data_IF_037463010263
#
_entry.id   IF_037463010263
#
_cell.length_a   1.000
_cell.length_b   1.000
_cell.length_c   1.000
_cell.angle_alpha   90.00
_cell.angle_beta   90.00
_cell.angle_gamma   90.00
#
_symmetry.space_group_name_H-M   'P 1'
#
loop_
_entity.id
_entity.type
_entity.pdbx_description
1 polymer ?
#
# COMPACT_ATOMS: atom_id res chain seq x y z
N UNK A 1 8.07 4.58 12.80
CA UNK A 1 8.66 5.07 11.29
C UNK A 1 7.73 6.25 10.94
N UNK A 2 8.55 6.87 10.25
CA UNK A 2 7.54 7.75 9.83
C UNK A 2 6.91 7.48 8.70
N UNK A 3 5.70 8.59 7.84
CA UNK A 3 5.05 8.11 6.81
C UNK A 3 5.53 7.93 5.42
N UNK A 4 6.69 8.96 5.58
CA UNK A 4 7.53 8.81 4.23
C UNK A 4 8.25 7.42 4.25
N UNK A 5 8.95 6.89 5.06
CA UNK A 5 9.65 5.86 5.41
C UNK A 5 8.18 4.31 4.82
N UNK A 6 7.56 4.50 5.45
CA UNK A 6 6.44 3.44 5.37
C UNK A 6 5.91 3.72 4.33
N UNK A 7 5.19 4.84 3.24
CA UNK A 7 5.54 4.90 1.89
C UNK A 7 6.16 4.11 0.86
N UNK A 8 7.78 4.54 1.59
CA UNK A 8 8.59 4.10 0.21
C UNK A 8 8.98 2.27 0.50
N UNK A 9 8.47 2.19 2.18
CA UNK A 9 8.60 0.86 2.19
C UNK A 9 7.78 -0.16 1.05
N UNK A 10 6.69 0.41 1.38
CA UNK A 10 5.10 -0.16 0.77
C UNK A 10 5.49 -0.24 -1.00
N UNK A 11 5.53 0.69 -0.80
CA UNK A 11 6.45 1.28 -2.84
C UNK A 11 7.07 0.10 -2.94
N UNK A 12 8.75 -0.23 -2.34
CA UNK A 12 9.58 -0.80 -2.51
C UNK A 12 8.82 -2.32 -2.85
N UNK A 13 7.71 -3.00 -1.46
CA UNK A 13 7.61 -4.24 -1.93
C UNK A 13 6.49 -4.20 -2.93
N UNK A 14 6.03 -3.92 -3.41
CA UNK A 14 5.10 -3.61 -4.43
C UNK A 14 6.36 -3.53 -6.24
N UNK A 15 6.59 -2.55 -5.86
CA UNK A 15 7.66 -2.98 -7.44
C UNK A 15 8.21 -3.90 -7.29
N UNK A 16 9.05 -4.67 -5.96
CA UNK A 16 9.70 -5.95 -6.09
C UNK A 16 8.52 -7.03 -6.56
N UNK A 17 7.29 -7.48 -6.58
CA UNK A 17 6.51 -8.07 -6.82
C UNK A 17 6.10 -7.95 -8.09
N UNK A 18 5.75 -6.50 -8.67
CA UNK A 18 4.74 -6.06 -9.66
C UNK A 18 5.88 -5.47 -11.16
N UNK A 19 6.92 -4.59 -10.31
CA UNK A 19 7.90 -3.85 -10.98
C UNK A 19 7.37 -2.57 -11.32
N UNK A 20 8.48 -1.90 -11.35
CA UNK A 20 7.96 0.03 -11.25
C UNK A 20 6.72 0.49 -11.69
N UNK A 21 5.79 -0.25 -13.10
CA UNK A 21 5.45 0.62 -13.86
C UNK A 21 3.73 0.35 -13.00
N UNK A 22 3.55 -1.27 -12.49
CA UNK A 22 2.26 -1.74 -11.84
C UNK A 22 1.96 -1.41 -10.66
N UNK A 23 3.43 -1.00 -9.97
CA UNK A 23 3.33 -0.81 -8.48
C UNK A 23 2.49 0.58 -8.50
N UNK A 24 2.86 1.49 -9.75
CA UNK A 24 2.80 2.93 -9.56
C UNK A 24 1.10 2.93 -9.60
N UNK A 25 0.96 2.26 -10.81
CA UNK A 25 -0.78 1.99 -11.15
C UNK A 25 -1.54 1.55 -9.67
N UNK A 26 -1.28 0.21 -9.12
CA UNK A 26 -1.64 -0.25 -7.87
C UNK A 26 -1.96 0.78 -6.90
N UNK A 27 -0.70 1.82 -6.88
CA UNK A 27 -0.89 2.95 -5.80
C UNK A 27 -1.66 3.86 -6.10
N UNK A 28 -1.70 4.39 -7.13
CA UNK A 28 -2.55 5.47 -8.13
C UNK A 28 -4.03 5.35 -7.73
N UNK A 29 -4.29 3.52 -8.24
CA UNK A 29 -5.53 3.29 -7.88
C UNK A 29 -5.72 3.22 -6.30
N UNK A 30 -5.32 2.39 -5.99
CA UNK A 30 -5.35 2.67 -4.12
C UNK A 30 -5.26 3.87 -3.51
N UNK A 31 -4.67 4.77 -3.25
CA UNK A 31 -5.17 6.41 -3.53
C UNK A 31 -5.86 7.23 -3.75
N UNK A 32 -6.68 6.92 -4.73
CA UNK A 32 -7.99 7.26 -5.49
C UNK A 32 -8.88 6.57 -4.56
N UNK A 33 -8.90 5.71 -4.61
CA UNK A 33 -10.23 4.51 -3.55
C UNK A 33 -10.27 5.52 -2.05
N UNK A 34 -8.99 5.16 -1.44
CA UNK A 34 -8.66 6.05 -0.46
C UNK A 34 -9.10 7.27 -0.14
N UNK A 35 -8.74 8.15 -1.41
CA UNK A 35 -9.04 9.59 -1.41
C UNK A 35 -8.28 10.15 -0.41
N UNK A 36 -7.37 9.87 -0.80
CA UNK A 36 -5.85 10.20 -0.11
C UNK A 36 -4.48 10.87 -0.96
N UNK A 37 -3.79 11.80 -0.90
CA UNK A 37 -2.71 12.13 -1.37
C UNK A 37 -1.93 11.36 -0.78
N UNK A 38 -0.63 11.32 -1.83
CA UNK A 38 0.58 10.42 -1.62
C UNK A 38 1.47 11.35 -0.90
N UNK A 39 1.66 12.61 -0.82
CA UNK A 39 1.89 13.83 -0.53
C UNK A 39 1.60 13.86 0.85
N UNK A 40 2.45 14.22 1.46
CA UNK A 40 2.01 14.53 3.14
C UNK A 40 1.04 13.79 4.16
N UNK A 41 0.99 12.62 3.59
CA UNK A 41 0.27 11.40 4.32
C UNK A 41 0.52 11.84 5.87
N UNK A 42 -0.65 11.77 6.61
CA UNK A 42 -1.02 11.19 7.88
C UNK A 42 -0.60 10.11 8.35
N UNK A 43 -0.27 9.37 9.29
CA UNK A 43 -0.56 8.19 9.74
C UNK A 43 -2.25 7.53 9.40
N UNK A 44 -2.83 7.93 9.76
CA UNK A 44 -4.19 7.50 9.15
C UNK A 44 -4.56 7.57 7.56
N UNK A 45 -4.00 8.42 6.75
CA UNK A 45 -4.26 8.48 5.65
C UNK A 45 -3.42 7.01 4.71
N UNK A 46 -2.49 6.95 5.38
CA UNK A 46 -1.32 6.09 4.95
C UNK A 46 -1.80 4.61 6.05
N UNK A 47 -2.11 4.43 6.69
CA UNK A 47 -3.11 3.27 6.65
C UNK A 47 -4.26 3.05 5.69
N UNK A 48 -5.23 3.85 5.47
CA UNK A 48 -6.28 3.55 4.82
C UNK A 48 -5.81 3.71 3.27
N UNK A 49 -4.38 4.00 2.79
CA UNK A 49 -3.83 3.62 1.38
C UNK A 49 -3.52 2.40 1.64
N UNK A 50 -2.79 1.62 2.81
CA UNK A 50 -2.00 0.20 2.81
C UNK A 50 -3.28 -0.43 2.99
N UNK A 51 -4.16 -0.48 3.06
CA UNK A 51 -5.82 -1.49 3.59
C UNK A 51 -6.37 -1.00 1.96
N UNK A 52 -6.25 0.14 0.93
CA UNK A 52 -6.98 0.03 -0.32
C UNK A 52 -5.77 -0.34 -1.20
N UNK A 53 -4.40 -0.53 -1.10
CA UNK A 53 -3.16 -1.34 -1.54
C UNK A 53 -3.89 -3.09 -1.43
N UNK A 54 -3.81 -3.61 -0.28
CA UNK A 54 -4.43 -4.81 0.26
C UNK A 54 -5.63 -4.95 -0.57
N UNK A 55 -6.47 -4.33 -0.63
CA UNK A 55 -7.36 -4.64 -1.03
C UNK A 55 -7.94 -4.86 -2.67
N UNK A 56 -6.86 -4.22 -3.12
CA UNK A 56 -7.09 -4.19 -4.73
C UNK A 56 -6.65 -5.77 -5.25
N UNK A 57 -7.65 -5.67 -6.38
CA UNK A 57 -7.81 -7.51 -6.80
C UNK A 57 -6.74 -8.23 -7.68
N UNK A 58 -5.56 -7.32 -7.91
CA UNK A 58 -4.58 -7.52 -8.28
C UNK A 58 -3.07 -7.92 -7.19
N UNK A 59 -3.65 -7.41 -5.80
CA UNK A 59 -2.19 -7.56 -4.70
C UNK A 59 -3.27 -8.96 -4.10
N UNK A 60 -4.25 -9.13 -4.14
CA UNK A 60 -5.12 -10.33 -3.50
C UNK A 60 -4.93 -11.59 -4.59
N UNK A 61 -4.86 -11.33 -5.84
CA UNK A 61 -4.68 -12.43 -6.45
C UNK A 61 -3.20 -13.07 -6.79
N UNK A 62 -2.40 -12.17 -6.46
CA UNK A 62 -0.57 -12.16 -6.20
C UNK A 62 -0.16 -12.50 -4.82
N UNK A 63 -0.48 -11.92 -3.68
CA UNK A 63 -0.21 -12.12 -2.45
C UNK A 63 -1.32 -13.26 -1.81
N UNK A 64 -2.35 -13.60 -2.20
CA UNK A 64 -3.44 -14.02 -1.84
C UNK A 64 -4.37 -13.50 -0.37
N UNK A 65 -5.32 -13.61 -0.30
CA UNK A 65 -6.35 -12.40 0.72
C UNK A 65 -5.31 -13.20 2.10
N UNK A 66 -4.72 -13.99 2.36
CA UNK A 66 -4.44 -13.83 4.15
C UNK A 66 -3.12 -12.78 3.88
N UNK A 67 -2.00 -13.48 3.12
CA UNK A 67 -0.89 -12.40 2.53
C UNK A 67 -1.22 -11.10 2.59
N UNK A 68 -2.14 -10.71 1.87
CA UNK A 68 -2.65 -9.10 1.56
C UNK A 68 -3.13 -8.43 3.01
N UNK A 69 -4.17 -9.36 3.72
CA UNK A 69 -4.14 -8.96 5.23
C UNK A 69 -2.94 -8.78 6.48
N UNK A 70 -2.20 -10.41 5.58
CA UNK A 70 -0.84 -9.89 6.82
C UNK A 70 0.30 -8.59 6.53
N UNK A 71 0.10 -7.93 5.77
CA UNK A 71 1.00 -6.86 5.13
C UNK A 71 0.14 -5.65 5.23
N UNK A 72 -1.11 -5.24 5.57
CA UNK A 72 -1.76 -4.86 6.07
C UNK A 72 -1.09 -4.35 7.24
N UNK A 73 -2.05 -5.35 8.21
CA UNK A 73 -1.50 -5.40 9.57
C UNK A 73 0.03 -5.02 10.18
N UNK A 74 1.12 -5.84 9.32
CA UNK A 74 2.60 -5.11 9.00
C UNK A 74 2.51 -3.73 8.95
N UNK A 75 2.09 -3.52 7.82
CA UNK A 75 2.00 -1.23 7.81
C UNK A 75 1.33 -0.76 8.87
N UNK A 76 0.37 -1.34 9.62
CA UNK A 76 -0.53 -0.59 10.40
C UNK A 76 0.49 -0.45 11.64
N UNK A 77 1.76 -1.41 11.78
CA UNK A 77 2.08 -1.12 12.88
C UNK A 77 3.18 -0.61 13.06
N UNK A 78 3.87 -0.06 11.30
CA UNK A 78 5.27 0.80 11.30
C UNK A 78 4.81 2.51 11.47
N UNK A 79 4.05 3.09 11.73
CA UNK A 79 3.56 4.11 11.84
C UNK A 79 2.37 4.92 12.88
#
# INVERSE_FOLDING_TARGET
>A
MDTVSALDALRGKLEATFGKGMAMMILASAANVANVSTIGLSPSEFVRLADAVCADQRVIDMWGAAGAADVAQQWHQLV
#
